data_IF_363985399253
#
_entry.id   IF_363985399253
#
_cell.length_a   1.000
_cell.length_b   1.000
_cell.length_c   1.000
_cell.angle_alpha   90.00
_cell.angle_beta   90.00
_cell.angle_gamma   90.00
#
_symmetry.space_group_name_H-M   'P 1'
#
loop_
_entity.id
_entity.type
_entity.pdbx_description
1 polymer ?
#
# COMPACT_ATOMS: atom_id res chain seq x y z
N UNK A 1 16.10 -3.97 7.23
CA UNK A 1 15.47 -3.33 8.71
C UNK A 1 15.83 -2.26 8.87
N UNK A 2 15.20 -0.90 8.10
CA UNK A 2 15.54 0.18 8.76
C UNK A 2 14.08 0.35 9.82
N UNK A 3 15.09 1.02 11.30
CA UNK A 3 13.51 0.97 12.48
C UNK A 3 12.90 2.25 11.42
N UNK A 4 11.85 2.38 11.69
CA UNK A 4 11.22 3.38 11.58
C UNK A 4 11.00 4.11 12.88
N UNK A 5 10.76 5.62 12.77
CA UNK A 5 11.01 6.51 13.86
C UNK A 5 9.44 6.43 14.87
N UNK A 6 8.68 5.96 13.98
CA UNK A 6 6.97 5.57 14.60
C UNK A 6 6.94 4.38 15.36
N UNK A 7 8.03 3.82 15.16
CA UNK A 7 8.09 2.53 15.82
C UNK A 7 8.83 2.38 17.27
N UNK A 8 9.18 3.51 17.76
CA UNK A 8 9.78 4.36 19.15
C UNK A 8 8.87 4.75 19.75
N UNK A 9 7.84 5.45 19.42
CA UNK A 9 6.45 5.62 19.95
C UNK A 9 5.53 4.48 20.36
N UNK A 10 6.08 3.74 21.57
CA UNK A 10 5.58 2.81 22.51
C UNK A 10 3.60 3.45 22.57
N UNK A 11 3.09 3.39 21.71
CA UNK A 11 1.61 3.55 22.15
C UNK A 11 1.30 2.25 22.76
N UNK A 12 1.59 2.69 23.83
CA UNK A 12 0.89 1.21 24.92
C UNK A 12 -0.75 1.63 24.75
N UNK A 13 -1.21 0.35 24.28
CA UNK A 13 -2.92 0.44 23.71
C UNK A 13 -3.57 0.59 25.97
N UNK A 14 -3.23 0.70 26.27
CA UNK A 14 -3.60 1.54 27.84
C UNK A 14 -3.80 2.72 27.90
N UNK A 15 -3.32 3.98 26.89
CA UNK A 15 -2.93 5.26 27.11
C UNK A 15 -3.89 6.04 25.75
N UNK A 16 -4.38 4.90 24.78
CA UNK A 16 -4.63 5.93 23.23
C UNK A 16 -6.17 6.43 23.56
N UNK A 17 -6.48 7.05 23.10
CA UNK A 17 -8.15 6.96 22.57
C UNK A 17 -8.63 6.68 21.59
N UNK A 18 -10.13 6.19 21.34
CA UNK A 18 -10.27 5.56 20.11
C UNK A 18 -9.66 5.92 19.32
N UNK A 19 -9.84 7.20 18.98
CA UNK A 19 -9.67 7.90 17.86
C UNK A 19 -8.00 7.70 17.24
N UNK A 20 -7.03 7.83 18.06
CA UNK A 20 -5.92 7.65 17.96
C UNK A 20 -5.63 6.14 17.54
N UNK A 21 -6.10 5.05 18.29
CA UNK A 21 -5.58 3.32 18.64
C UNK A 21 -6.32 3.07 16.91
N UNK A 22 -7.53 3.69 16.47
CA UNK A 22 -7.88 3.99 14.80
C UNK A 22 -7.14 3.71 13.51
N UNK A 23 -6.71 5.32 13.88
CA UNK A 23 -5.91 5.73 13.25
C UNK A 23 -4.65 4.90 12.97
N UNK A 24 -3.63 4.67 14.46
CA UNK A 24 -2.48 3.96 14.40
C UNK A 24 -3.27 2.16 13.41
N UNK A 25 -4.09 1.79 13.77
CA UNK A 25 -4.21 0.52 13.07
C UNK A 25 -4.57 0.49 11.83
N UNK A 26 -4.97 1.68 11.18
CA UNK A 26 -4.97 2.37 9.65
C UNK A 26 -4.07 2.23 9.53
N UNK A 27 -3.02 3.18 9.72
CA UNK A 27 -1.76 2.96 9.03
C UNK A 27 -0.82 1.46 9.36
N UNK A 28 -0.79 0.62 10.44
CA UNK A 28 0.06 -0.50 10.28
C UNK A 28 -0.71 -2.05 9.63
N UNK A 29 -1.99 -1.47 9.38
CA UNK A 29 -2.85 -2.48 8.18
C UNK A 29 -2.48 -2.06 6.41
N UNK A 30 -2.15 -0.73 6.54
CA UNK A 30 -2.03 -0.05 5.19
C UNK A 30 -0.36 -0.13 5.10
N UNK A 31 0.64 -0.66 5.90
CA UNK A 31 1.66 -0.84 5.62
C UNK A 31 2.41 -2.36 5.77
N UNK A 32 1.26 -2.95 5.94
CA UNK A 32 1.60 -4.72 6.07
C UNK A 32 0.71 -4.59 4.41
N UNK A 33 -0.75 -4.14 4.05
CA UNK A 33 -0.87 -4.19 2.67
C UNK A 33 0.24 -3.59 1.89
N UNK A 34 1.01 -2.45 1.73
CA UNK A 34 2.29 -2.31 0.72
C UNK A 34 2.77 -2.94 0.88
N UNK A 35 3.61 -3.70 2.05
CA UNK A 35 4.42 -5.13 2.10
C UNK A 35 4.24 -5.87 1.12
N UNK A 36 3.23 -6.42 1.68
CA UNK A 36 2.74 -7.30 0.66
C UNK A 36 2.55 -7.36 -0.99
N UNK A 37 2.03 -6.13 -1.15
CA UNK A 37 2.38 -5.84 -2.73
C UNK A 37 3.86 -5.90 -3.09
N UNK A 38 4.88 -5.30 -2.20
CA UNK A 38 5.90 -4.95 -2.37
C UNK A 38 6.86 -6.69 -2.62
N UNK A 39 5.85 -7.41 -1.87
CA UNK A 39 6.44 -8.93 -2.15
C UNK A 39 6.21 -9.37 -3.29
N UNK A 40 5.12 -8.92 -3.58
CA UNK A 40 4.33 -9.12 -5.22
C UNK A 40 5.11 -8.95 -6.12
N UNK A 41 5.70 -7.39 -6.12
CA UNK A 41 6.45 -6.99 -7.21
C UNK A 41 7.68 -7.66 -7.13
N UNK A 42 8.38 -7.46 -6.12
CA UNK A 42 10.21 -7.42 -6.11
C UNK A 42 10.39 -9.14 -6.06
N UNK A 43 9.65 -9.84 -5.59
CA UNK A 43 10.09 -11.58 -5.14
C UNK A 43 9.56 -12.71 -6.37
N UNK A 44 8.13 -11.80 -6.59
CA UNK A 44 7.44 -12.83 -7.60
C UNK A 44 7.62 -11.99 -8.81
N UNK A 45 6.79 -10.92 -9.67
CA UNK A 45 6.87 -10.39 -10.70
C UNK A 45 8.39 -10.37 -11.12
N UNK A 46 8.94 -9.47 -11.08
CA UNK A 46 10.25 -8.84 -11.35
C UNK A 46 11.55 -10.49 -11.34
N UNK A 47 11.47 -11.25 -10.18
CA UNK A 47 12.09 -12.20 -10.84
C UNK A 47 11.36 -13.42 -12.00
N UNK A 48 10.45 -13.41 -12.20
CA UNK A 48 9.47 -13.96 -13.40
C UNK A 48 9.74 -13.61 -14.62
N UNK A 49 9.70 -12.43 -15.02
CA UNK A 49 10.46 -11.46 -15.60
C UNK A 49 11.42 -11.75 -16.18
N UNK A 50 12.36 -12.39 -15.49
CA UNK A 50 14.14 -12.05 -15.48
C UNK A 50 14.42 -13.07 -16.42
N UNK A 51 15.30 -13.17 -17.44
CA UNK A 51 16.23 -14.07 -18.71
C UNK A 51 16.25 -14.98 -18.00
N UNK A 52 16.87 -15.25 -16.72
CA UNK A 52 17.00 -16.61 -15.94
C UNK A 52 16.23 -17.66 -15.84
N UNK A 53 15.01 -16.92 -15.57
CA UNK A 53 13.65 -17.66 -15.34
C UNK A 53 12.40 -17.85 -16.85
N UNK A 54 12.70 -16.87 -18.00
CA UNK A 54 11.65 -16.82 -18.86
C UNK A 54 11.50 -17.92 -19.73
N UNK A 55 11.86 -19.00 -19.36
CA UNK A 55 11.02 -20.23 -19.32
C UNK A 55 10.35 -21.27 -18.43
N UNK A 56 9.78 -20.25 -17.43
CA UNK A 56 9.21 -20.97 -16.10
C UNK A 56 7.74 -20.92 -16.52
N UNK A 57 7.45 -19.63 -16.97
CA UNK A 57 5.90 -19.42 -17.24
C UNK A 57 5.87 -18.49 -18.39
N UNK A 58 5.19 -18.21 -19.22
CA UNK A 58 4.33 -17.88 -20.15
C UNK A 58 4.68 -16.02 -19.90
N UNK A 59 5.62 -15.25 -20.19
CA UNK A 59 5.78 -13.80 -19.97
C UNK A 59 4.04 -12.69 -20.30
N UNK A 60 3.02 -13.42 -21.12
CA UNK A 60 1.74 -13.12 -21.24
C UNK A 60 1.26 -13.39 -20.15
N UNK A 61 1.21 -14.50 -19.74
CA UNK A 61 0.64 -14.64 -18.05
C UNK A 61 1.35 -14.34 -16.91
N UNK A 62 2.53 -13.92 -16.92
CA UNK A 62 2.87 -13.19 -15.89
C UNK A 62 2.58 -11.72 -15.97
N UNK A 63 2.36 -11.11 -17.16
CA UNK A 63 1.70 -9.81 -17.46
C UNK A 63 0.07 -9.68 -17.26
N UNK A 64 -0.66 -10.30 -17.89
CA UNK A 64 -2.05 -11.14 -16.97
C UNK A 64 -2.24 -10.79 -15.45
N UNK A 65 -1.56 -12.04 -14.59
CA UNK A 65 -1.56 -11.87 -13.18
C UNK A 65 -1.53 -11.25 -12.80
N UNK A 66 -0.23 -10.30 -12.93
CA UNK A 66 0.37 -9.09 -12.14
C UNK A 66 -0.19 -7.42 -13.28
N UNK A 67 -1.38 -7.63 -13.81
CA UNK A 67 -1.60 -6.31 -14.06
C UNK A 67 -1.74 -5.83 -13.22
N UNK A 68 -1.93 -4.22 -13.52
CA UNK A 68 -2.31 -2.95 -12.53
C UNK A 68 -1.53 -3.24 -11.26
N UNK A 69 -0.82 -4.39 -10.51
CA UNK A 69 -0.69 -4.68 -9.21
C UNK A 69 0.91 -3.26 -9.08
N UNK A 70 1.85 -3.39 -9.91
CA UNK A 70 2.09 -2.13 -9.59
C UNK A 70 2.44 -1.07 -9.57
N UNK A 71 0.81 -0.57 -10.44
CA UNK A 71 0.51 0.45 -9.93
C UNK A 71 -0.48 0.84 -8.53
N UNK A 72 -1.29 -0.01 -8.69
CA UNK A 72 -1.80 0.26 -7.03
C UNK A 72 -0.80 0.09 -6.12
N UNK A 73 0.56 -0.42 -6.46
CA UNK A 73 1.62 -0.74 -5.04
C UNK A 73 2.09 1.16 -5.01
N UNK A 74 2.40 1.58 -6.36
CA UNK A 74 2.75 2.85 -6.52
C UNK A 74 1.70 4.34 -5.11
N UNK A 75 0.08 3.56 -5.79
CA UNK A 75 -1.23 4.17 -4.92
C UNK A 75 -1.09 4.62 -3.44
N UNK A 76 -0.61 3.34 -3.14
CA UNK A 76 -0.82 3.03 -2.04
C UNK A 76 1.05 3.24 -0.87
N UNK A 77 1.97 3.05 -1.88
CA UNK A 77 2.99 3.99 -1.11
C UNK A 77 3.30 5.45 -0.61
N UNK A 78 2.36 6.34 -2.08
CA UNK A 78 2.34 7.54 -1.58
C UNK A 78 0.98 7.83 -0.33
N UNK A 79 -0.06 6.96 -0.09
CA UNK A 79 -0.89 7.06 0.58
C UNK A 79 -0.32 6.70 2.29
N UNK A 80 0.68 5.88 2.15
CA UNK A 80 1.52 5.31 3.51
C UNK A 80 2.15 6.35 3.84
N UNK A 81 2.98 7.44 3.38
CA UNK A 81 3.77 8.24 3.14
C UNK A 81 2.76 9.53 4.02
N UNK A 82 1.99 9.63 3.31
CA UNK A 82 0.92 10.74 3.99
C UNK A 82 0.71 10.52 5.38
N UNK A 83 -0.04 9.27 5.68
CA UNK A 83 -0.56 8.99 6.73
C UNK A 83 0.61 8.55 7.71
N UNK A 84 1.81 8.14 7.29
CA UNK A 84 3.28 8.83 8.43
C UNK A 84 3.46 10.19 8.58
N UNK A 85 3.61 10.69 7.27
CA UNK A 85 3.29 12.19 7.71
C UNK A 85 2.69 12.69 8.75
N UNK A 86 0.83 12.32 8.54
CA UNK A 86 0.12 12.88 9.90
C UNK A 86 0.24 12.34 11.24
N UNK A 87 1.05 11.14 11.29
CA UNK A 87 1.21 10.35 12.56
C UNK A 87 2.32 11.05 13.08
N UNK A 88 3.31 11.67 12.58
CA UNK A 88 4.51 12.18 13.03
C UNK A 88 4.12 13.34 14.07
N UNK A 89 3.08 14.45 13.84
CA UNK A 89 2.61 15.45 14.11
C UNK A 89 0.97 15.13 14.92
N UNK A 90 1.37 14.01 15.12
CA UNK A 90 -0.77 13.49 15.38
C UNK A 90 -0.87 14.00 17.07
N UNK A 91 -2.28 14.93 16.89
CA UNK A 91 -2.50 16.10 18.00
C UNK A 91 -4.33 15.57 18.11
N UNK A 92 -5.20 16.17 19.36
CA UNK A 92 -6.37 16.33 18.70
C UNK A 92 -7.29 17.35 17.68
N UNK A 93 -6.93 17.86 16.91
CA UNK A 93 -7.21 18.47 15.42
C UNK A 93 -6.70 18.06 14.96
N UNK A 94 -5.92 17.18 14.35
CA UNK A 94 -5.54 16.23 13.17
C UNK A 94 -6.62 15.52 12.62
N UNK A 95 -6.83 15.25 11.73
CA UNK A 95 -7.69 14.12 11.08
C UNK A 95 -7.27 13.56 9.75
N UNK A 96 -7.75 12.41 9.26
CA UNK A 96 -7.01 11.51 8.34
C UNK A 96 -8.19 11.84 6.85
N UNK A 97 -9.21 12.12 7.04
CA UNK A 97 -10.34 12.11 6.15
C UNK A 97 -9.79 12.88 4.93
N UNK A 98 -9.37 13.82 4.82
CA UNK A 98 -8.52 14.60 3.89
C UNK A 98 -7.70 13.83 3.01
N UNK A 99 -6.86 13.56 3.58
CA UNK A 99 -5.71 12.43 2.81
C UNK A 99 -6.42 11.12 2.27
N UNK A 100 -7.55 10.62 2.75
CA UNK A 100 -8.37 9.79 1.85
C UNK A 100 -8.82 10.46 0.30
N UNK A 101 -9.62 11.86 1.33
CA UNK A 101 -10.03 12.68 0.03
C UNK A 101 -9.25 12.05 -1.42
N UNK A 102 -7.87 13.14 -0.94
CA UNK A 102 -6.48 13.10 -2.02
C UNK A 102 -5.94 12.30 -2.80
N UNK A 103 -6.49 11.07 -2.19
CA UNK A 103 -5.54 10.33 -2.56
C UNK A 103 -6.88 9.54 -3.49
N UNK A 104 -8.31 8.92 -2.92
CA UNK A 104 -8.50 7.78 -3.46
C UNK A 104 -9.99 8.94 -4.19
N UNK A 105 -10.01 10.00 -4.49
CA UNK A 105 -10.54 10.72 -5.54
C UNK A 105 -9.94 11.16 -6.69
N UNK A 106 -8.55 10.70 -6.98
CA UNK A 106 -7.83 10.91 -8.16
C UNK A 106 -8.20 9.89 -8.77
N UNK A 107 -8.78 10.37 -10.27
CA UNK A 107 -8.86 9.56 -11.49
C UNK A 107 -8.27 8.29 -12.00
N UNK A 108 -6.44 8.54 -11.51
CA UNK A 108 -5.68 7.39 -11.84
C UNK A 108 -5.77 6.76 -10.49
N UNK A 109 -6.12 6.27 -9.50
CA UNK A 109 -6.48 4.88 -8.45
C UNK A 109 -7.67 4.68 -9.36
N UNK A 110 -8.73 5.21 -9.54
CA UNK A 110 -10.22 4.45 -9.72
C UNK A 110 -9.65 3.92 -11.15
N UNK A 111 -8.93 4.70 -11.94
CA UNK A 111 -8.68 3.71 -13.36
C UNK A 111 -7.92 2.69 -13.69
N UNK A 112 -6.91 2.58 -12.33
CA UNK A 112 -6.22 1.34 -12.37
C UNK A 112 -7.15 0.52 -11.42
N UNK A 113 -7.49 0.67 -10.53
CA UNK A 113 -8.38 -0.54 -9.93
C UNK A 113 -9.35 -0.73 -10.67
N UNK A 114 -10.20 -0.33 -11.81
CA UNK A 114 -11.23 -0.35 -12.38
C UNK A 114 -10.54 -1.10 -13.72
N UNK A 115 -9.36 -0.97 -13.79
CA UNK A 115 -8.35 -2.12 -14.98
C UNK A 115 -8.11 -3.22 -14.23
N UNK A 116 -7.43 -3.72 -12.90
CA UNK A 116 -7.50 -4.78 -12.34
C UNK A 116 -8.91 -5.62 -12.09
N UNK A 117 -9.36 -5.06 -11.70
CA UNK A 117 -11.42 -5.73 -11.58
C UNK A 117 -11.36 -6.08 -12.65
N UNK A 118 -11.43 -5.41 -13.78
CA UNK A 118 -11.84 -6.01 -15.43
C UNK A 118 -11.33 -6.95 -15.73
N UNK A 119 -9.61 -7.37 -15.36
CA UNK A 119 -8.98 -8.04 -15.45
C UNK A 119 -9.16 -9.81 -15.68
N UNK A 120 -10.10 -9.71 -14.17
CA UNK A 120 -10.65 -11.08 -13.81
C UNK A 120 -11.98 -11.51 -14.51
N UNK A 121 -12.79 -10.43 -15.42
CA UNK A 121 -13.78 -11.32 -16.00
C UNK A 121 -13.82 -11.70 -17.12
N UNK A 122 -12.77 -12.50 -17.09
CA UNK A 122 -12.43 -13.89 -18.60
C UNK A 122 -12.94 -15.24 -17.73
#
# INVERSE_FOLDING_TARGET
>A
RIHDPLDQRCWTAATLDTRTHVVVELYETERSYVESLQILVTKYLQPLKSPENAGLVDAALVDEIFYQVPAILAHHEEFLEELKNRLEHWDVKQRVGDIFLETFTKHAVIDTYTAFINNWKT
#
